data_IF_053474317018
#
_entry.id   IF_053474317018
#
_cell.length_a   1.000
_cell.length_b   1.000
_cell.length_c   1.000
_cell.angle_alpha   90.00
_cell.angle_beta   90.00
_cell.angle_gamma   90.00
#
_symmetry.space_group_name_H-M   'P 1'
#
loop_
_entity.id
_entity.type
_entity.pdbx_description
1 polymer ?
#
# COMPACT_ATOMS: atom_id res chain seq x y z
N UNK A 1 15.69 14.42 9.39
CA UNK A 1 14.62 13.64 8.42
C UNK A 1 15.39 12.34 7.56
N UNK A 2 16.27 12.42 6.98
CA UNK A 2 16.47 10.87 6.65
C UNK A 2 16.84 9.73 7.41
N UNK A 3 17.14 9.98 8.39
CA UNK A 3 17.29 8.81 9.40
C UNK A 3 15.88 8.56 9.87
N UNK A 4 14.79 9.53 10.26
CA UNK A 4 13.64 8.87 10.52
C UNK A 4 13.02 8.15 9.88
N UNK A 5 13.12 8.81 8.18
CA UNK A 5 12.44 7.66 6.92
C UNK A 5 13.55 6.35 7.31
N UNK A 6 14.47 6.46 7.09
CA UNK A 6 15.45 5.06 7.11
C UNK A 6 14.80 4.06 8.35
N UNK A 7 14.47 4.65 9.44
CA UNK A 7 14.03 3.84 10.72
C UNK A 7 12.86 3.42 10.49
N UNK A 8 11.81 4.66 10.00
CA UNK A 8 10.48 3.93 9.49
C UNK A 8 9.98 3.04 8.31
N UNK A 9 11.22 2.77 7.49
CA UNK A 9 11.22 1.86 6.31
C UNK A 9 12.02 0.30 7.32
N UNK A 10 12.87 0.67 8.17
CA UNK A 10 13.17 -0.56 8.49
C UNK A 10 12.13 -1.44 9.50
N UNK A 11 11.36 -0.64 10.60
CA UNK A 11 10.19 -0.83 11.16
C UNK A 11 9.34 -1.50 10.33
N UNK A 12 8.90 -1.24 8.64
CA UNK A 12 7.44 -1.04 8.05
C UNK A 12 8.16 -2.47 7.22
N UNK A 13 9.34 -2.95 6.95
CA UNK A 13 10.07 -4.00 6.27
C UNK A 13 10.14 -5.09 7.40
N UNK A 14 10.57 -4.89 8.17
CA UNK A 14 10.71 -6.22 9.26
C UNK A 14 9.69 -6.97 9.47
N UNK A 15 9.63 -8.63 9.18
CA UNK A 15 8.61 -9.34 9.46
C UNK A 15 7.63 -9.00 8.42
N UNK A 16 8.14 -8.14 7.22
CA UNK A 16 6.42 -8.09 6.58
C UNK A 16 5.66 -9.35 5.77
N UNK A 17 6.78 -10.44 5.55
CA UNK A 17 5.82 -11.54 5.32
C UNK A 17 6.14 -13.05 6.18
N UNK A 18 6.12 -12.28 7.71
CA UNK A 18 5.97 -13.50 8.68
C UNK A 18 4.70 -14.25 8.86
N UNK A 19 3.70 -13.58 8.77
CA UNK A 19 2.37 -14.13 8.42
C UNK A 19 1.56 -13.94 7.71
N UNK A 20 1.11 -15.47 7.22
CA UNK A 20 0.05 -15.39 6.22
C UNK A 20 -1.35 -14.50 5.60
N UNK A 21 -1.15 -14.52 4.48
CA UNK A 21 -2.62 -13.86 4.06
C UNK A 21 -3.71 -13.40 4.84
N UNK A 22 -4.15 -12.30 5.04
CA UNK A 22 -5.29 -12.41 5.59
C UNK A 22 -6.67 -12.30 4.80
N UNK A 23 -7.85 -12.24 4.88
CA UNK A 23 -9.06 -12.27 4.25
C UNK A 23 -9.03 -11.22 3.43
N UNK A 24 -8.86 -9.78 4.31
CA UNK A 24 -9.49 -8.42 3.64
C UNK A 24 -7.87 -8.46 2.57
N UNK A 25 -6.73 -8.63 2.47
CA UNK A 25 -5.30 -8.70 1.71
C UNK A 25 -5.61 -10.14 0.58
N UNK A 26 -6.59 -11.26 0.84
CA UNK A 26 -7.15 -11.72 0.21
C UNK A 26 -8.10 -11.47 -1.24
N UNK A 27 -8.86 -11.04 -0.27
CA UNK A 27 -10.11 -10.02 -1.24
C UNK A 27 -9.26 -9.04 -1.67
N UNK A 28 -8.31 -8.28 -1.60
CA UNK A 28 -7.67 -7.16 -2.69
C UNK A 28 -6.83 -8.02 -3.54
N UNK A 29 -6.43 -9.14 -3.30
CA UNK A 29 -5.49 -10.08 -4.72
C UNK A 29 -6.51 -10.14 -5.25
N UNK A 30 -7.37 -10.79 -4.58
CA UNK A 30 -8.62 -11.41 -5.89
C UNK A 30 -8.76 -9.90 -6.64
N UNK A 31 -9.79 -8.95 -6.19
CA UNK A 31 -10.06 -7.84 -7.23
C UNK A 31 -8.93 -7.33 -8.08
N UNK A 32 -7.28 -7.14 -7.66
CA UNK A 32 -6.58 -6.91 -8.11
C UNK A 32 -6.22 -7.46 -9.36
N UNK A 33 -6.48 -8.85 -9.18
CA UNK A 33 -6.49 -9.59 -10.23
C UNK A 33 -7.51 -9.86 -11.64
N UNK A 34 -8.14 -9.35 -11.41
CA UNK A 34 -9.24 -8.90 -12.31
C UNK A 34 -8.38 -7.87 -13.62
N UNK A 35 -8.98 -7.75 -14.90
CA UNK A 35 -8.86 -6.57 -15.51
C UNK A 35 -9.35 -5.37 -15.18
N UNK A 36 -8.32 -4.41 -15.73
CA UNK A 36 -9.17 -2.71 -14.92
C UNK A 36 -10.26 -3.17 -15.31
N UNK A 37 -10.90 -2.56 -16.06
CA UNK A 37 -12.82 -2.56 -16.66
C UNK A 37 -13.66 -3.47 -15.51
N UNK A 38 -13.54 -4.69 -15.47
CA UNK A 38 -13.92 -5.81 -14.15
C UNK A 38 -13.77 -5.15 -12.77
N UNK A 39 -12.49 -5.01 -12.41
CA UNK A 39 -12.10 -4.07 -11.34
C UNK A 39 -12.62 -2.82 -11.38
N UNK A 40 -13.25 -2.00 -11.71
CA UNK A 40 -13.46 -0.87 -11.32
C UNK A 40 -15.39 -1.54 -11.74
N UNK A 41 -15.35 -1.95 -12.56
CA UNK A 41 -17.44 -2.27 -12.41
C UNK A 41 -17.58 -3.14 -11.15
N UNK A 42 -16.71 -4.11 -10.72
CA UNK A 42 -16.82 -4.78 -8.99
C UNK A 42 -16.86 -3.73 -8.48
N UNK A 43 -15.98 -3.17 -8.10
CA UNK A 43 -15.61 -2.36 -7.31
C UNK A 43 -16.47 -0.79 -7.09
N UNK A 44 -17.16 -0.68 -8.01
CA UNK A 44 -18.31 0.19 -8.18
C UNK A 44 -19.72 0.02 -7.48
N UNK A 45 -19.89 -0.98 -7.21
CA UNK A 45 -20.78 -2.09 -6.03
C UNK A 45 -20.28 -2.34 -4.91
N UNK A 46 -19.15 -1.91 -4.42
CA UNK A 46 -18.61 -2.09 -3.31
C UNK A 46 -18.62 -1.17 -2.62
N UNK A 47 -18.40 -1.10 -0.95
CA UNK A 47 -17.68 0.03 0.10
C UNK A 47 -16.53 0.73 -0.61
N UNK A 48 -15.39 0.15 -0.84
CA UNK A 48 -14.27 0.68 -1.24
C UNK A 48 -14.00 1.09 -2.74
N UNK A 49 -13.40 2.16 -2.84
CA UNK A 49 -13.11 2.62 -4.17
C UNK A 49 -12.40 1.83 -4.86
N UNK A 50 -11.90 1.87 -6.59
CA UNK A 50 -10.90 1.23 -7.23
C UNK A 50 -9.66 1.75 -6.87
N UNK A 51 -9.39 2.56 -6.22
CA UNK A 51 -7.64 3.43 -6.30
C UNK A 51 -6.75 2.10 -6.22
N UNK A 52 -7.25 2.10 -5.06
CA UNK A 52 -6.16 0.66 -3.92
C UNK A 52 -6.23 -0.10 -4.74
N UNK A 53 -7.03 -1.14 -5.33
CA UNK A 53 -6.87 -2.44 -6.26
C UNK A 53 -6.17 -2.01 -7.44
N UNK A 54 -6.27 -1.24 -7.86
CA UNK A 54 -6.22 -0.52 -9.17
C UNK A 54 -4.50 -0.38 -9.16
N UNK A 55 -4.37 0.03 -7.78
CA UNK A 55 -2.55 0.66 -7.95
C UNK A 55 -1.92 -1.23 -7.46
N UNK A 56 -2.79 -1.72 -6.57
CA UNK A 56 -2.19 -3.08 -6.59
C UNK A 56 -2.34 -4.04 -7.87
N UNK A 57 -3.06 -4.57 -8.87
CA UNK A 57 -3.17 -4.83 -10.00
C UNK A 57 -1.87 -4.26 -11.19
N UNK A 58 -1.33 -2.49 -10.79
CA UNK A 58 -0.35 -2.84 -11.87
C UNK A 58 0.92 -3.47 -10.74
N UNK A 59 0.95 -3.37 -9.52
CA UNK A 59 2.12 -3.65 -8.49
C UNK A 59 2.28 -5.31 -8.79
N UNK A 60 1.27 -6.18 -8.51
CA UNK A 60 1.72 -7.71 -8.58
C UNK A 60 2.31 -7.88 -9.81
N UNK A 61 2.87 -7.39 -10.86
CA UNK A 61 3.55 -7.88 -12.22
C UNK A 61 5.14 -7.68 -11.42
N UNK A 62 5.29 -6.70 -10.41
CA UNK A 62 6.77 -6.51 -9.79
C UNK A 62 7.12 -7.78 -9.18
N UNK A 63 6.40 -8.71 -8.66
CA UNK A 63 7.03 -9.80 -7.81
C UNK A 63 5.30 -10.41 -7.27
N UNK A 64 5.88 -11.83 -6.81
CA UNK A 64 4.88 -13.05 -6.32
C UNK A 64 5.45 -12.66 -4.81
N UNK A 65 4.22 -13.46 -4.25
CA UNK A 65 4.05 -13.53 -2.44
C UNK A 65 3.95 -13.10 -1.81
N UNK A 66 3.91 -12.65 -0.39
CA UNK A 66 3.10 -11.93 0.74
C UNK A 66 3.72 -10.87 1.02
N UNK A 67 5.49 -10.68 0.95
CA UNK A 67 6.43 -9.62 1.03
C UNK A 67 5.84 -8.75 0.08
N UNK A 68 5.45 -8.74 -1.72
CA UNK A 68 5.49 -8.43 -3.07
C UNK A 68 3.96 -7.77 -2.60
N UNK A 69 2.97 -8.43 -1.88
CA UNK A 69 1.58 -8.36 -2.23
C UNK A 69 1.96 -6.60 -1.25
N UNK A 70 2.60 -6.66 0.28
CA UNK A 70 2.53 -5.82 1.15
C UNK A 70 3.58 -4.77 1.14
N UNK A 71 4.75 -4.49 0.23
CA UNK A 71 5.32 -4.12 -0.03
C UNK A 71 4.94 -2.65 -0.67
N UNK A 72 3.61 -2.40 -1.36
CA UNK A 72 2.81 -1.51 -2.08
C UNK A 72 2.38 -0.40 -0.95
N UNK A 73 1.63 -1.02 0.12
CA UNK A 73 1.29 -0.20 1.25
C UNK A 73 2.82 0.34 2.25
N UNK A 74 3.45 -0.88 2.48
CA UNK A 74 5.08 -0.64 2.82
C UNK A 74 5.36 0.66 2.93
N UNK A 75 5.66 0.87 1.45
CA UNK A 75 6.14 1.96 0.13
C UNK A 75 5.31 3.26 0.74
N UNK A 76 4.00 3.15 0.30
CA UNK A 76 3.38 4.28 0.46
C UNK A 76 3.50 4.60 2.28
N UNK A 77 3.31 3.89 3.30
CA UNK A 77 3.40 4.39 4.50
C UNK A 77 5.25 5.00 4.43
N UNK A 78 5.80 4.58 3.77
CA UNK A 78 7.59 4.67 4.17
C UNK A 78 7.48 6.90 3.44
N UNK A 79 6.82 6.65 2.41
CA UNK A 79 6.44 8.03 1.60
C UNK A 79 5.48 8.85 2.27
N UNK A 80 4.49 8.48 3.41
CA UNK A 80 4.19 9.23 4.03
C UNK A 80 4.90 9.67 4.94
N UNK A 81 5.81 9.64 5.50
CA UNK A 81 7.18 10.14 6.78
C UNK A 81 7.37 11.74 6.38
N UNK A 82 8.07 11.93 5.28
CA UNK A 82 7.92 13.10 4.62
C UNK A 82 7.31 14.06 4.63
N UNK A 83 5.91 13.33 3.58
CA UNK A 83 4.64 14.44 4.02
C UNK A 83 4.04 15.04 4.76
N UNK A 84 4.29 13.94 5.69
CA UNK A 84 3.41 14.51 6.87
C UNK A 84 4.58 15.27 7.89
N UNK A 85 5.60 15.35 7.72
CA UNK A 85 6.66 16.39 8.43
C UNK A 85 6.60 17.28 7.77
N UNK A 86 6.55 17.69 6.14
CA UNK A 86 5.95 18.76 5.70
C UNK A 86 5.09 19.56 6.13
N UNK A 87 3.30 18.64 6.60
CA UNK A 87 2.66 18.89 6.47
C UNK A 87 2.89 19.46 7.91
N UNK A 88 3.06 19.44 8.56
CA UNK A 88 3.35 19.65 10.32
C UNK A 88 4.21 20.82 10.46
N UNK A 89 5.61 20.77 9.51
CA UNK A 89 5.88 21.94 9.27
C UNK A 89 5.53 23.38 8.41
N UNK A 90 4.40 23.22 7.70
CA UNK A 90 3.43 24.23 6.84
C UNK A 90 2.50 24.85 7.76
N UNK A 91 2.04 24.02 8.65
CA UNK A 91 0.78 24.28 9.90
C UNK A 91 1.17 24.70 11.31
N UNK A 92 3.21 24.56 11.25
CA UNK A 92 3.09 25.11 12.35
C UNK A 92 4.59 26.21 12.48
N UNK A 93 5.07 26.40 11.08
CA UNK A 93 5.82 27.26 10.65
C UNK A 93 5.41 28.19 10.79
N UNK A 94 5.90 29.91 11.79
CA UNK A 94 5.77 30.86 11.76
C UNK A 94 6.08 31.31 11.18
#
# INVERSE_FOLDING_TARGET
MLAVILLGAGLRLHGLAAESIWLDEATSILLARMDLPSLIRTTAQDIHPPVYYALLHLWLPLGEGEFAVRALSAFAGILAIPFLFQLGRSLYDE
#
